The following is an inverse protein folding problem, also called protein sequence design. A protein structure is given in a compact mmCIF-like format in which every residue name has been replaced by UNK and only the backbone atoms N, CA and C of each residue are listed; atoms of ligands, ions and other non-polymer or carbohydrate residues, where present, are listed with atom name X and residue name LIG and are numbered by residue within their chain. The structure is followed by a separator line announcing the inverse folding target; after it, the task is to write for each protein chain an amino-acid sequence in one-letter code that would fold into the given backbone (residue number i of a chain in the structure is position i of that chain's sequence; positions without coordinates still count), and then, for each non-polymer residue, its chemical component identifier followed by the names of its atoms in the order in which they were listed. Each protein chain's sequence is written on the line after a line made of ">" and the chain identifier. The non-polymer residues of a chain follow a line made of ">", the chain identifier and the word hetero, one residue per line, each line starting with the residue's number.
data_IF_488903663092
#
_entry.id   IF_488903663092
#
_cell.length_a   1.000
_cell.length_b   1.000
_cell.length_c   1.000
_cell.angle_alpha   90.00
_cell.angle_beta   90.00
_cell.angle_gamma   90.00
#
_symmetry.space_group_name_H-M   'P 1'
#
loop_
_entity.id
_entity.type
_entity.pdbx_description
1 polymer ?
#
# COMPACT_ATOMS: atom_id res chain seq x y z
N UNK A 1 -16.17 -1.40 -1.99
CA UNK A 1 -15.27 -1.13 -1.41
C UNK A 1 -14.51 0.30 -0.28
N UNK A 2 -14.28 0.20 0.51
CA UNK A 2 -14.10 1.38 1.69
C UNK A 2 -12.94 2.34 0.30
N UNK A 3 -13.75 4.31 0.70
CA UNK A 3 -12.51 4.82 0.22
C UNK A 3 -12.00 5.33 1.13
N UNK A 4 -11.92 5.44 2.24
CA UNK A 4 -10.79 5.89 2.87
C UNK A 4 -10.56 5.21 4.49
N UNK A 5 -9.76 5.04 4.61
CA UNK A 5 -9.38 4.23 6.36
C UNK A 5 -8.21 4.96 7.07
N UNK A 6 -8.70 5.03 8.22
CA UNK A 6 -7.61 5.69 9.79
C UNK A 6 -6.81 4.74 9.93
N UNK A 7 -5.59 5.16 9.78
CA UNK A 7 -4.27 4.22 10.38
C UNK A 7 -3.30 5.16 11.53
N UNK A 8 -3.02 4.51 12.21
CA UNK A 8 -2.26 4.70 13.92
C UNK A 8 -1.31 3.95 13.90
N UNK A 9 -0.13 4.56 13.18
CA UNK A 9 0.70 2.95 13.03
C UNK A 9 2.24 2.89 12.03
N UNK A 10 2.76 1.70 11.80
CA UNK A 10 3.98 1.97 10.35
C UNK A 10 2.77 1.31 9.34
N UNK A 11 2.55 1.88 8.25
CA UNK A 11 1.98 1.50 6.84
C UNK A 11 2.78 0.80 5.89
N UNK A 12 2.39 -0.17 5.46
CA UNK A 12 3.17 0.07 3.57
C UNK A 12 1.98 0.20 2.88
N UNK A 13 2.51 0.40 1.25
CA UNK A 13 1.66 0.64 0.60
C UNK A 13 1.94 0.05 -0.57
N UNK A 14 1.44 -1.13 -1.59
CA UNK A 14 1.80 -1.47 -2.77
C UNK A 14 0.77 -2.57 -3.24
N UNK A 15 1.28 -3.51 -4.24
CA UNK A 15 0.60 -4.41 -5.16
C UNK A 15 0.45 -5.50 -3.78
N UNK A 16 -0.69 -6.00 -4.17
CA UNK A 16 -1.58 -7.11 -2.64
C UNK A 16 -0.63 -8.63 -3.10
N UNK A 17 -0.34 -8.44 -4.37
CA UNK A 17 0.13 -9.88 -5.51
C UNK A 17 1.43 -10.40 -4.53
N UNK A 18 2.51 -9.22 -4.33
CA UNK A 18 3.64 -9.78 -3.37
C UNK A 18 3.58 -9.70 -1.95
N UNK A 19 2.58 -9.18 -1.68
CA UNK A 19 2.07 -9.14 -0.10
C UNK A 19 1.55 -10.61 0.65
N UNK A 20 0.75 -11.00 -0.20
CA UNK A 20 0.08 -12.43 -0.08
C UNK A 20 1.00 -13.53 -0.03
N UNK A 21 1.29 -14.43 0.70
CA UNK A 21 2.14 -15.17 0.65
C UNK A 21 2.41 -17.00 -0.08
N UNK A 22 0.59 -16.92 -0.63
CA UNK A 22 0.53 -18.17 -1.58
C UNK A 22 -1.16 -17.61 -2.05
N UNK A 23 -1.13 -18.33 -3.14
CA UNK A 23 -2.15 -18.65 -4.27
C UNK A 23 -3.55 -18.64 -3.59
N UNK A 24 -3.35 -19.67 -2.48
CA UNK A 24 -5.01 -19.82 -2.08
C UNK A 24 -5.46 -18.95 -1.01
N UNK A 25 -3.99 -18.08 -0.25
CA UNK A 25 -4.39 -16.75 -0.02
C UNK A 25 -4.97 -15.62 -0.70
N UNK A 26 -4.41 -15.87 -1.83
CA UNK A 26 -4.55 -14.65 -2.86
C UNK A 26 -5.93 -14.99 -3.44
N UNK A 27 -6.23 -15.44 -3.56
CA UNK A 27 -7.92 -16.54 -4.17
C UNK A 27 -8.77 -15.66 -2.62
N UNK A 28 -8.54 -16.51 -1.42
CA UNK A 28 -9.05 -16.14 -0.37
C UNK A 28 -8.95 -14.55 -0.10
N UNK A 29 -7.85 -13.93 -0.58
CA UNK A 29 -8.49 -12.03 -0.28
C UNK A 29 -9.11 -11.38 -1.39
N UNK A 30 -9.58 -11.94 -2.05
CA UNK A 30 -10.14 -11.83 -3.67
C UNK A 30 -9.24 -10.69 -4.06
N UNK A 31 -8.10 -11.16 -4.38
CA UNK A 31 -6.96 -10.52 -4.97
C UNK A 31 -6.82 -9.21 -4.33
N UNK A 32 -6.54 -9.00 -2.93
CA UNK A 32 -6.85 -7.77 -2.00
C UNK A 32 -7.87 -7.18 -1.80
N UNK A 33 -9.00 -7.81 -1.97
CA UNK A 33 -9.92 -6.87 -1.54
C UNK A 33 -10.20 -6.82 -0.31
N UNK A 34 -9.95 -8.49 0.18
CA UNK A 34 -10.63 -9.60 1.22
C UNK A 34 -9.26 -9.28 2.61
N UNK A 35 -8.39 -8.32 2.62
CA UNK A 35 -7.39 -8.83 3.18
C UNK A 35 -7.49 -9.41 5.24
N UNK A 36 -8.98 -8.90 5.68
CA UNK A 36 -9.47 -9.44 7.09
C UNK A 36 -9.90 -10.61 7.19
N UNK A 37 -9.85 -11.56 5.66
CA UNK A 37 -9.84 -12.67 5.51
C UNK A 37 -8.61 -13.45 6.05
N UNK A 38 -7.56 -12.31 5.74
CA UNK A 38 -6.28 -13.11 6.26
C UNK A 38 -5.61 -12.68 7.70
N UNK A 39 -6.44 -12.00 8.29
CA UNK A 39 -6.26 -11.71 9.59
C UNK A 39 -5.85 -10.00 10.08
N UNK A 40 -6.41 -9.17 8.69
CA UNK A 40 -5.52 -7.70 9.05
C UNK A 40 -6.63 -6.79 9.57
N UNK A 41 -6.17 -6.35 10.34
CA UNK A 41 -7.17 -5.82 11.44
C UNK A 41 -7.80 -4.43 10.59
N UNK A 42 -6.79 -3.84 9.65
CA UNK A 42 -7.15 -2.56 9.06
C UNK A 42 -6.56 -2.80 8.00
N UNK A 43 -7.51 -2.16 6.82
CA UNK A 43 -6.08 -2.02 5.83
C UNK A 43 -7.56 -1.08 4.46
N UNK A 44 -6.82 -0.52 3.20
CA UNK A 44 -7.22 -0.09 2.20
C UNK A 44 -6.75 -0.53 1.20
N UNK A 45 -7.76 -1.35 0.45
CA UNK A 45 -7.86 -2.03 -0.98
C UNK A 45 -8.30 -1.04 -2.24
N UNK A 46 -7.61 -0.64 -2.90
CA UNK A 46 -7.89 0.00 -4.06
C UNK A 46 -7.53 -0.52 -5.73
N UNK A 47 -8.52 -0.54 -6.37
CA UNK A 47 -8.96 -0.55 -7.78
C UNK A 47 -7.35 0.57 -8.31
N UNK A 48 -6.49 0.05 -9.35
CA UNK A 48 -5.64 0.97 -9.58
C UNK A 48 -5.42 0.48 -11.19
N UNK A 49 -4.77 1.56 -11.99
CA UNK A 49 -4.27 1.31 -13.21
C UNK A 49 -2.96 0.29 -12.90
N UNK A 50 -2.67 -0.73 -14.54
CA UNK A 50 -1.09 -0.81 -14.17
C UNK A 50 0.15 0.13 -13.98
N UNK A 51 0.89 0.75 -13.50
CA UNK A 51 1.60 1.86 -13.17
C UNK A 51 2.94 1.61 -11.82
N UNK A 52 3.71 2.35 -12.50
CA UNK A 52 4.58 2.82 -10.87
C UNK A 52 4.56 3.93 -10.79
N UNK A 53 4.62 4.12 -9.47
CA UNK A 53 4.28 5.53 -8.22
C UNK A 53 5.47 5.46 -7.66
N UNK A 54 6.17 7.18 -6.72
CA UNK A 54 6.31 6.92 -5.61
C UNK A 54 5.60 7.58 -4.52
N UNK A 55 5.90 7.65 -3.65
CA UNK A 55 5.32 7.96 -2.76
C UNK A 55 5.74 9.10 -2.28
N UNK A 56 5.76 10.58 -2.03
CA UNK A 56 6.48 11.60 -1.57
C UNK A 56 5.64 12.51 -0.72
N UNK A 57 5.80 13.21 0.35
CA UNK A 57 6.05 14.41 1.33
C UNK A 57 5.81 15.82 0.19
N UNK A 58 5.27 16.71 0.96
CA UNK A 58 5.23 18.27 0.48
C UNK A 58 6.58 18.90 0.54
N UNK A 59 7.83 18.33 1.19
CA UNK A 59 9.29 18.44 1.50
C UNK A 59 10.14 17.80 0.32
N UNK A 60 9.33 16.84 -0.27
CA UNK A 60 10.52 16.16 -1.54
C UNK A 60 11.06 15.20 -0.57
N UNK A 61 10.60 14.55 0.75
CA UNK A 61 11.25 13.03 0.91
C UNK A 61 10.17 12.01 0.17
N UNK A 62 11.51 11.29 0.18
CA UNK A 62 10.69 9.54 -0.63
C UNK A 62 10.70 8.74 0.02
N UNK A 63 8.85 8.09 0.60
CA UNK A 63 9.37 6.54 0.84
C UNK A 63 9.00 5.84 0.60
N UNK A 64 9.48 5.54 -0.53
CA UNK A 64 9.48 4.32 -1.13
C UNK A 64 8.52 4.74 -2.76
N UNK A 65 8.48 3.21 -3.07
CA UNK A 65 7.29 3.56 -4.75
C UNK A 65 6.74 2.13 -4.93
N UNK A 66 5.77 2.17 -5.53
CA UNK A 66 4.99 0.99 -6.24
C UNK A 66 4.87 0.16 -7.53
N UNK A 67 4.58 -0.94 -7.59
CA UNK A 67 4.01 -0.99 -8.89
C UNK A 67 2.99 -1.96 -8.64
N UNK A 68 2.07 -1.79 -9.78
CA UNK A 68 0.26 -2.16 -9.20
C UNK A 68 0.54 -3.46 -10.54
N UNK A 69 0.98 -4.50 -10.33
CA UNK A 69 0.95 -5.53 -11.79
C UNK A 69 -0.74 -6.39 -11.90
N UNK A 70 -1.31 -6.40 -10.37
CA UNK A 70 -2.33 -6.92 -9.94
C UNK A 70 -3.36 -5.66 -10.17
N UNK A 71 -3.12 -4.74 -10.77
CA UNK A 71 -4.12 -3.31 -11.04
C UNK A 71 -4.76 -3.45 -9.58
N UNK A 72 -4.21 -3.62 -8.41
CA UNK A 72 -4.88 -3.20 -7.13
C UNK A 72 -3.38 -2.73 -6.47
N UNK A 73 -4.30 -1.95 -5.54
CA UNK A 73 -3.17 -1.03 -4.17
C UNK A 73 -3.84 -1.69 -2.74
N UNK A 74 -2.80 -1.59 -2.64
CA UNK A 74 -3.07 -2.38 -0.73
C UNK A 74 -2.43 -0.96 -0.23
N UNK A 75 -2.98 -0.51 1.25
CA UNK A 75 -2.46 -0.29 2.25
C UNK A 75 -2.49 -1.01 3.47
N UNK A 76 -1.44 -1.88 4.58
CA UNK A 76 -1.69 -2.49 5.35
C UNK A 76 -0.67 -1.65 6.36
N UNK A 77 -1.07 -2.37 7.85
CA UNK A 77 0.13 -2.12 8.44
C UNK A 77 1.04 -3.17 8.15
N UNK A 78 2.68 -2.86 8.87
CA UNK A 78 3.41 -3.51 8.42
C UNK A 78 3.52 -4.51 8.68
N UNK A 79 3.62 -4.43 10.36
CA UNK A 79 3.77 -5.54 11.59
C UNK A 79 2.76 -6.39 11.77
N UNK A 80 1.44 -6.24 11.27
CA UNK A 80 0.37 -7.72 10.99
C UNK A 80 0.76 -8.38 9.64
N UNK A 81 1.60 -7.90 8.29
CA UNK A 81 2.17 -8.34 7.38
C UNK A 81 3.10 -9.10 7.35
N UNK A 82 3.96 -8.33 8.16
CA UNK A 82 5.18 -9.12 8.99
C UNK A 82 4.96 -10.67 10.03
N UNK A 83 3.68 -10.52 10.82
CA UNK A 83 2.83 -11.47 11.27
C UNK A 83 2.37 -12.64 10.52
N UNK A 84 1.86 -12.30 9.47
CA UNK A 84 0.93 -12.91 8.46
C UNK A 84 2.19 -13.51 7.30
N UNK A 85 3.09 -12.98 7.30
CA UNK A 85 4.45 -13.31 6.55
C UNK A 85 5.37 -13.11 6.86
N UNK A 86 5.91 -13.53 7.38
CA UNK A 86 7.74 -13.59 8.04
C UNK A 86 8.81 -13.47 6.89
N UNK A 87 8.38 -14.09 5.85
CA UNK A 87 9.37 -14.33 4.78
C UNK A 87 9.39 -12.78 4.08
N UNK A 88 8.01 -12.44 4.11
CA UNK A 88 8.20 -10.96 3.26
C UNK A 88 9.25 -9.53 3.67
N UNK A 89 9.86 -10.03 5.27
CA UNK A 89 11.08 -8.97 5.33
C UNK A 89 12.47 -9.16 4.23
N UNK A 90 12.35 -11.12 3.64
CA UNK A 90 13.75 -10.80 2.68
C UNK A 90 13.05 -10.16 1.03
N UNK A 91 11.53 -9.96 0.70
CA UNK A 91 10.98 -9.25 0.10
C UNK A 91 11.55 -7.99 -0.19
N UNK A 92 11.56 -6.87 1.17
CA UNK A 92 11.44 -6.01 1.31
C UNK A 92 13.11 -5.56 1.35
N UNK A 93 13.97 -6.43 1.34
CA UNK A 93 15.47 -6.05 1.33
C UNK A 93 15.45 -6.20 -0.38
N UNK A 94 14.96 -7.34 -1.26
CA UNK A 94 15.66 -7.64 -2.62
C UNK A 94 14.75 -6.48 -2.99
N UNK A 95 13.67 -5.93 -2.66
CA UNK A 95 12.99 -4.91 -3.73
C UNK A 95 12.30 -3.92 -3.07
N UNK A 96 13.45 -2.78 -2.21
CA UNK A 96 12.80 -2.25 -2.00
C UNK A 96 12.26 -0.87 -2.37
N UNK A 97 12.22 -0.93 -3.74
CA UNK A 97 11.29 -0.01 -4.82
C UNK A 97 10.07 -0.37 -5.22
N UNK A 98 9.68 -1.53 -4.38
CA UNK A 98 7.99 -2.14 -4.86
C UNK A 98 6.95 -1.82 -3.75
N UNK A 99 7.40 -1.51 -2.65
CA UNK A 99 7.05 -0.61 -1.63
C UNK A 99 7.17 0.50 -0.85
N UNK A 100 5.96 1.20 -0.49
CA UNK A 100 6.38 2.55 0.07
C UNK A 100 5.99 2.24 1.43
N UNK A 101 6.94 2.65 2.26
CA UNK A 101 6.37 2.88 4.49
C UNK A 101 6.88 3.99 4.45
N UNK A 102 5.53 4.52 5.40
CA UNK A 102 5.55 5.34 5.80
C UNK A 102 5.43 5.49 7.57
N UNK A 103 6.67 5.51 8.09
CA UNK A 103 6.49 5.06 9.64
C UNK A 103 5.94 5.88 10.34
N UNK A 104 5.54 5.57 11.74
CA UNK A 104 4.52 6.42 12.61
C UNK A 104 3.73 6.98 12.40
N UNK A 105 3.13 6.94 11.37
CA UNK A 105 1.94 7.44 10.30
C UNK A 105 0.40 7.31 11.67
N UNK A 106 -0.66 8.60 11.28
CA UNK A 106 -1.37 8.52 12.32
C UNK A 106 -2.32 9.41 11.53
N UNK A 107 -3.11 9.03 10.72
CA UNK A 107 -4.40 9.56 10.03
C UNK A 107 -5.08 9.17 8.98
N UNK A 108 -5.79 9.18 8.26
CA UNK A 108 -6.65 8.55 7.09
C UNK A 108 -5.88 8.73 5.93
N UNK A 109 -5.77 7.70 5.35
CA UNK A 109 -5.43 7.13 3.60
C UNK A 109 -6.78 7.42 3.10
N UNK A 110 -6.41 8.02 2.02
CA UNK A 110 -7.89 7.83 0.67
C UNK A 110 -6.85 7.96 -0.55
N UNK A 111 -8.08 7.73 -1.70
CA UNK A 111 -7.58 7.80 -2.92
C UNK A 111 -8.01 9.24 -4.06
N UNK A 112 -7.45 9.84 -4.90
CA UNK A 112 -8.43 10.59 -5.38
C UNK A 112 -8.05 10.40 -7.02
N UNK A 113 -8.40 11.31 -7.81
CA UNK A 113 -8.58 10.98 -9.25
C UNK A 113 -7.77 12.47 -9.88
N UNK A 114 -6.75 12.33 -10.55
CA UNK A 114 -6.19 13.40 -11.19
C UNK A 114 -5.63 13.53 -12.46
N UNK A 115 -6.57 14.30 -13.31
CA UNK A 115 -5.90 13.86 -15.14
C UNK A 115 -6.15 12.64 -15.10
N UNK A 116 -7.42 11.60 -15.12
CA UNK A 116 -7.48 10.14 -15.25
C UNK A 116 -6.28 9.25 -14.64
N UNK A 117 -5.73 9.88 -13.64
CA UNK A 117 -4.28 9.10 -12.62
C UNK A 117 -4.89 9.22 -11.02
N UNK A 118 -4.96 7.86 -10.46
CA UNK A 118 -4.85 7.66 -9.53
C UNK A 118 -4.17 7.83 -8.47
N UNK A 119 -4.20 8.68 -7.34
CA UNK A 119 -3.07 9.03 -5.86
C UNK A 119 -3.69 8.17 -5.11
N UNK A 120 -2.91 7.83 -4.17
CA UNK A 120 -3.10 7.83 -2.77
C UNK A 120 -2.66 8.63 -1.95
N UNK A 121 -3.13 9.16 -1.12
CA UNK A 121 -3.40 10.08 -0.31
C UNK A 121 -3.40 9.85 0.89
N UNK A 122 -2.58 10.49 1.86
CA UNK A 122 -2.51 10.40 3.47
C UNK A 122 -2.70 11.94 3.94
N UNK A 123 -3.39 12.11 4.67
CA UNK A 123 -3.86 13.35 5.78
C UNK A 123 -3.29 13.08 7.54
N UNK A 124 -2.62 13.42 7.83
CA UNK A 124 -2.37 12.70 9.39
C UNK A 124 -1.05 14.08 10.39
N UNK A 125 -0.47 13.39 10.80
CA UNK A 125 1.00 13.76 11.31
C UNK A 125 1.94 13.51 10.08
N UNK A 126 2.15 13.13 8.83
CA UNK A 126 2.39 13.15 8.00
C UNK A 126 1.29 13.26 6.64
N UNK A 127 1.66 14.09 5.97
CA UNK A 127 0.98 14.56 4.66
C UNK A 127 1.90 13.70 3.52
N UNK A 128 1.30 12.63 2.68
CA UNK A 128 2.13 12.18 1.37
C UNK A 128 0.88 12.17 0.47
N UNK A 129 1.30 11.84 -0.92
CA UNK A 129 0.89 11.52 -1.94
C UNK A 129 1.26 10.81 -3.13
N UNK A 130 1.17 9.88 -3.80
CA UNK A 130 1.12 8.95 -4.61
C UNK A 130 1.51 9.60 -5.87
N UNK A 131 2.86 10.03 -6.61
CA UNK A 131 2.60 10.38 -8.09
C UNK A 131 3.49 8.85 -8.69
N UNK A 132 3.29 9.60 -10.41
CA UNK A 132 3.67 8.86 -11.48
C UNK A 132 5.26 8.72 -11.14
N UNK A 133 5.78 7.64 -11.86
CA UNK A 133 7.37 7.60 -11.21
C UNK A 133 8.66 8.48 -12.00
N UNK A 134 7.78 8.61 -13.45
CA UNK A 134 8.70 8.96 -14.63
C UNK A 134 8.42 10.83 -14.15
N UNK A 135 7.83 11.53 -13.57
CA UNK A 135 7.49 12.86 -13.10
C UNK A 135 8.51 13.48 -12.17
#
# INVERSE_FOLDING_TARGET
>A
MKRKQRFDGTIIIGDPCSMVSTEEDWQKAKWGEKMDLLGFSDFLAIEFEEVRQKVVDGDDTTYGGFCTDSCMVDVLYLDELLKYNPDFRQELEKFPHNYAIVRDFKGEVTFRTKNSARCIVGTGNINFVSIPFDL
#
